data_IF_276930166463
#
_entry.id   IF_276930166463
#
_cell.length_a   1.000
_cell.length_b   1.000
_cell.length_c   1.000
_cell.angle_alpha   90.00
_cell.angle_beta   90.00
_cell.angle_gamma   90.00
#
_symmetry.space_group_name_H-M   'P 1'
#
loop_
_entity.id
_entity.type
_entity.pdbx_description
1 polymer ?
#
# COMPACT_ATOMS: atom_id res chain seq x y z
N UNK A 1 6.88 -13.61 -9.31
CA UNK A 1 7.39 -14.11 -8.20
C UNK A 1 8.42 -13.33 -7.65
N UNK A 2 8.42 -13.42 -6.13
CA UNK A 2 9.11 -12.49 -5.61
C UNK A 2 10.56 -13.07 -5.05
N UNK A 3 11.90 -12.55 -5.19
CA UNK A 3 13.14 -13.51 -5.20
C UNK A 3 13.43 -13.79 -3.41
N UNK A 4 13.94 -14.78 -2.83
CA UNK A 4 13.79 -14.93 -1.44
C UNK A 4 14.18 -13.93 -0.62
N UNK A 5 15.33 -12.90 -0.91
CA UNK A 5 15.81 -11.91 -0.04
C UNK A 5 14.54 -11.09 0.29
N UNK A 6 14.04 -10.59 -0.73
CA UNK A 6 12.74 -9.42 -0.85
C UNK A 6 11.78 -10.27 -0.23
N UNK A 7 11.04 -11.53 0.11
CA UNK A 7 10.69 -12.33 1.21
C UNK A 7 10.83 -12.33 2.43
N UNK A 8 12.15 -12.28 2.75
CA UNK A 8 12.98 -12.37 4.08
C UNK A 8 12.75 -10.87 4.43
N UNK A 9 12.86 -9.81 3.90
CA UNK A 9 12.24 -7.99 4.11
C UNK A 9 11.40 -8.12 4.59
N UNK A 10 10.36 -8.62 4.24
CA UNK A 10 8.82 -8.99 3.17
C UNK A 10 8.45 -9.25 5.33
N UNK A 11 8.99 -10.32 5.26
CA UNK A 11 9.10 -11.22 6.93
C UNK A 11 9.82 -10.08 7.92
N UNK A 12 10.52 -9.74 8.03
CA UNK A 12 11.22 -8.47 9.01
C UNK A 12 9.90 -7.55 9.08
N UNK A 13 9.21 -7.12 8.44
CA UNK A 13 8.60 -6.06 8.45
C UNK A 13 7.39 -6.27 9.01
N UNK A 14 6.72 -7.75 8.50
CA UNK A 14 5.46 -8.14 9.03
C UNK A 14 5.88 -8.76 10.63
N UNK A 15 7.31 -8.95 10.92
CA UNK A 15 7.21 -9.31 12.60
C UNK A 15 7.45 -8.03 13.58
N UNK A 16 7.71 -6.94 12.57
CA UNK A 16 8.24 -5.72 13.31
C UNK A 16 6.95 -5.18 13.55
N UNK A 17 5.75 -5.17 12.78
CA UNK A 17 4.18 -4.86 12.83
C UNK A 17 3.70 -6.01 14.08
N UNK A 18 4.03 -7.02 14.33
CA UNK A 18 3.50 -7.57 15.14
C UNK A 18 4.07 -6.93 16.84
N UNK A 19 5.38 -6.83 16.84
CA UNK A 19 6.31 -6.29 17.78
C UNK A 19 5.72 -5.05 18.01
N UNK A 20 4.95 -4.01 17.06
CA UNK A 20 4.02 -3.11 17.62
C UNK A 20 2.87 -2.99 18.11
N UNK A 21 2.78 -4.22 18.90
CA UNK A 21 1.42 -5.00 19.23
C UNK A 21 0.09 -5.28 18.11
N UNK A 22 0.61 -5.94 17.04
CA UNK A 22 -0.68 -6.02 15.85
C UNK A 22 -0.66 -7.47 16.07
N UNK A 23 -1.45 -8.78 16.57
CA UNK A 23 -1.24 -9.80 16.62
C UNK A 23 -2.20 -10.75 15.46
N UNK A 24 -3.30 -9.76 14.61
CA UNK A 24 -4.01 -10.66 13.85
C UNK A 24 -3.85 -10.33 12.48
N UNK A 25 -2.88 -11.30 11.63
CA UNK A 25 -2.38 -11.49 10.60
C UNK A 25 -3.62 -10.64 9.51
N UNK A 26 -4.57 -10.20 9.15
CA UNK A 26 -5.30 -9.40 8.56
C UNK A 26 -5.41 -8.06 9.02
N UNK A 27 -5.33 -7.92 10.31
CA UNK A 27 -4.86 -6.22 10.84
C UNK A 27 -3.45 -6.12 10.66
N UNK A 28 -2.40 -6.78 10.32
CA UNK A 28 -0.81 -7.02 10.25
C UNK A 28 -1.26 -5.84 8.35
N UNK A 29 -2.09 -6.37 7.59
CA UNK A 29 -2.09 -6.62 6.53
C UNK A 29 -3.06 -5.11 6.47
N UNK A 30 -3.82 -4.49 6.97
CA UNK A 30 -4.51 -3.81 6.82
C UNK A 30 -3.40 -2.51 7.54
N UNK A 31 -2.59 -2.33 8.55
CA UNK A 31 -1.78 -1.60 9.18
C UNK A 31 -0.45 -1.53 7.85
N UNK A 32 0.06 -2.79 7.11
CA UNK A 32 0.96 -2.20 5.94
C UNK A 32 0.15 -1.53 5.01
N UNK A 33 -1.34 -1.89 4.58
CA UNK A 33 -1.97 -0.94 3.78
C UNK A 33 -1.87 0.58 3.67
N UNK A 34 -2.36 0.79 5.09
CA UNK A 34 -2.28 2.47 5.09
C UNK A 34 -0.76 3.03 4.70
N UNK A 35 0.38 2.36 5.42
CA UNK A 35 1.90 2.73 5.40
C UNK A 35 2.34 3.18 3.92
N UNK A 36 1.57 1.58 3.37
CA UNK A 36 1.85 1.98 1.87
C UNK A 36 1.30 3.04 0.80
N UNK A 37 0.31 3.26 1.19
CA UNK A 37 -0.52 4.12 0.71
C UNK A 37 -0.02 5.51 0.94
N UNK A 38 0.28 5.83 2.28
CA UNK A 38 0.64 6.96 2.51
C UNK A 38 2.53 7.02 1.70
N UNK A 39 3.25 6.02 1.46
CA UNK A 39 4.46 6.12 0.49
C UNK A 39 3.71 6.57 -0.87
N UNK A 40 3.13 5.49 -1.59
CA UNK A 40 2.26 5.64 -2.78
C UNK A 40 1.77 6.71 -3.30
N UNK A 41 1.31 7.85 -2.12
CA UNK A 41 0.46 9.48 -2.36
C UNK A 41 2.16 9.94 -2.54
N UNK A 42 2.78 10.08 -1.77
CA UNK A 42 4.45 10.87 -2.12
C UNK A 42 5.16 10.74 -3.21
N UNK A 43 4.59 9.27 -3.83
CA UNK A 43 5.57 9.36 -4.69
C UNK A 43 5.01 9.57 -5.88
N UNK A 44 3.16 9.75 -6.11
CA UNK A 44 2.71 10.09 -6.82
C UNK A 44 2.54 11.28 -7.21
N UNK A 45 2.57 11.90 -5.99
CA UNK A 45 2.95 13.72 -5.75
C UNK A 45 3.83 13.96 -6.77
N UNK A 46 5.11 13.29 -6.31
CA UNK A 46 6.55 13.33 -7.07
C UNK A 46 6.55 13.19 -8.72
N UNK A 47 5.47 12.51 -8.88
CA UNK A 47 5.41 12.50 -10.17
C UNK A 47 4.63 13.41 -11.02
N UNK A 48 3.74 14.22 -10.44
CA UNK A 48 2.85 15.25 -10.52
C UNK A 48 4.21 16.54 -10.46
N UNK A 49 4.81 16.60 -9.61
CA UNK A 49 5.81 17.71 -9.52
C UNK A 49 6.93 17.42 -11.11
N UNK A 50 6.98 16.45 -11.49
CA UNK A 50 7.84 16.07 -12.73
C UNK A 50 7.10 16.21 -14.12
N UNK A 51 6.04 16.07 -13.82
CA UNK A 51 5.31 15.99 -14.90
C UNK A 51 4.94 17.61 -15.48
N UNK A 52 4.51 18.39 -14.04
CA UNK A 52 4.50 19.91 -14.11
C UNK A 52 5.91 20.72 -14.55
N UNK A 53 6.84 19.86 -14.16
CA UNK A 53 8.20 21.15 -14.63
C UNK A 53 8.32 20.72 -16.07
N UNK A 54 7.93 19.73 -16.68
CA UNK A 54 8.37 19.26 -17.90
C UNK A 54 7.11 19.74 -19.36
N UNK A 55 6.04 19.51 -18.76
CA UNK A 55 4.92 20.32 -19.71
C UNK A 55 4.51 21.55 -19.44
N UNK A 56 5.21 22.24 -18.31
CA UNK A 56 5.00 23.69 -17.62
C UNK A 56 3.42 24.36 -17.68
N UNK A 57 2.52 23.04 -17.59
CA UNK A 57 0.65 23.02 -17.34
C UNK A 57 0.93 22.76 -15.69
N UNK A 58 0.16 23.76 -15.08
CA UNK A 58 -0.31 23.13 -13.25
C UNK A 58 -1.04 22.12 -13.39
N UNK A 59 -1.18 21.37 -12.36
CA UNK A 59 -1.37 20.09 -11.93
C UNK A 59 -2.21 20.21 -10.46
N UNK A 60 -3.14 19.09 -10.67
CA UNK A 60 -3.74 19.14 -9.45
C UNK A 60 -2.82 18.53 -8.09
N UNK A 61 -2.41 19.56 -7.38
CA UNK A 61 -1.49 18.78 -6.47
C UNK A 61 -2.56 17.67 -5.50
N UNK A 62 -1.69 16.83 -4.63
CA UNK A 62 -2.32 15.58 -3.73
C UNK A 62 -2.07 16.63 -2.18
N UNK A 63 -0.92 16.97 -1.97
CA UNK A 63 -0.09 17.70 -0.83
C UNK A 63 -0.41 19.55 -1.20
N UNK A 64 -0.78 20.08 -0.28
CA UNK A 64 -0.67 21.69 -0.31
C UNK A 64 0.96 21.97 -0.19
N UNK A 65 1.20 23.69 -0.55
CA UNK A 65 2.30 24.28 -0.24
C UNK A 65 2.71 24.47 0.97
N UNK A 66 2.09 24.38 2.06
CA UNK A 66 1.99 25.13 3.51
C UNK A 66 3.25 23.79 4.17
N UNK A 67 3.39 24.82 5.22
CA UNK A 67 4.40 23.34 5.77
C UNK A 67 3.83 22.33 6.68
N UNK A 68 2.52 22.77 6.92
CA UNK A 68 2.19 21.62 7.39
C UNK A 68 1.35 20.28 6.46
N UNK A 69 1.07 20.76 5.48
CA UNK A 69 0.98 19.84 4.25
C UNK A 69 1.95 18.88 3.80
N UNK A 70 2.98 19.65 3.71
CA UNK A 70 4.36 18.95 2.88
C UNK A 70 4.99 18.18 4.07
N UNK A 71 4.97 18.32 5.85
CA UNK A 71 5.18 17.73 6.58
C UNK A 71 4.38 16.01 6.55
N UNK A 72 3.16 16.45 6.24
CA UNK A 72 2.20 14.90 6.02
C UNK A 72 3.02 13.68 5.09
N UNK A 73 4.18 14.28 3.84
CA UNK A 73 4.54 13.60 2.79
C UNK A 73 5.54 12.50 3.29
N UNK A 74 5.53 11.55 2.97
CA UNK A 74 6.87 10.21 3.49
C UNK A 74 7.88 10.82 3.30
N UNK A 75 8.84 11.37 2.84
CA UNK A 75 10.10 11.73 2.51
C UNK A 75 9.93 12.91 3.89
N UNK A 76 9.50 13.38 4.05
CA UNK A 76 9.39 14.46 5.09
C UNK A 76 9.59 13.75 6.84
N UNK A 77 8.65 12.64 7.08
CA UNK A 77 8.76 12.49 7.88
C UNK A 77 9.12 10.98 8.30
N UNK A 78 9.97 10.36 7.31
CA UNK A 78 10.26 9.49 7.13
C UNK A 78 11.32 8.74 8.40
N UNK A 79 12.04 10.12 8.12
CA UNK A 79 13.84 10.09 9.07
C UNK A 79 13.39 10.70 10.30
N UNK A 80 12.22 11.10 11.20
CA UNK A 80 11.85 11.77 12.11
C UNK A 80 12.58 10.72 13.55
N UNK A 81 12.73 10.87 14.66
CA UNK A 81 12.76 10.42 15.61
C UNK A 81 11.76 9.19 15.92
N UNK A 82 11.64 8.11 16.28
CA UNK A 82 10.46 7.47 16.37
C UNK A 82 9.41 7.68 18.03
N UNK A 83 9.37 8.44 18.67
CA UNK A 83 8.19 9.01 19.30
C UNK A 83 7.75 10.27 18.77
N UNK A 84 8.27 10.87 17.66
CA UNK A 84 8.21 12.03 17.24
C UNK A 84 7.08 11.65 16.03
N UNK A 85 8.04 10.57 15.52
CA UNK A 85 7.25 10.19 14.20
C UNK A 85 6.21 9.45 14.47
N UNK A 86 6.06 8.43 15.54
CA UNK A 86 4.72 8.19 15.84
C UNK A 86 3.51 8.67 16.20
N UNK A 87 3.66 9.52 16.77
CA UNK A 87 3.06 11.16 17.17
C UNK A 87 2.44 11.48 15.90
N UNK A 88 3.38 12.02 15.15
CA UNK A 88 3.04 13.00 13.74
C UNK A 88 2.69 12.09 12.83
N UNK A 89 2.78 10.33 12.85
CA UNK A 89 2.13 9.89 11.82
C UNK A 89 0.47 9.60 12.54
N UNK A 90 0.10 9.39 13.67
CA UNK A 90 -1.31 9.32 14.27
C UNK A 90 -2.11 10.13 14.31
N UNK A 91 -1.65 11.51 14.84
CA UNK A 91 -2.03 12.69 14.97
C UNK A 91 -2.18 13.47 13.40
N UNK A 92 -1.51 13.04 12.58
CA UNK A 92 -1.62 14.33 11.16
C UNK A 92 -1.92 13.22 9.97
N UNK A 93 -0.93 12.46 9.91
CA UNK A 93 -0.50 11.87 8.52
C UNK A 93 -1.69 10.77 8.32
N UNK A 94 -2.57 9.78 9.20
CA UNK A 94 -3.09 8.89 9.46
C UNK A 94 -4.24 10.01 9.33
N UNK A 95 -4.82 10.88 9.83
CA UNK A 95 -6.05 11.43 9.85
C UNK A 95 -6.19 12.01 8.70
N UNK A 96 -4.92 12.48 7.81
CA UNK A 96 -4.99 13.63 6.31
C UNK A 96 -5.44 12.02 5.86
N UNK A 97 -4.97 10.79 5.46
CA UNK A 97 -5.19 9.43 4.87
C UNK A 97 -7.21 9.05 5.16
N UNK A 98 -7.18 9.25 5.91
CA UNK A 98 -8.59 9.01 6.21
C UNK A 98 -9.66 10.08 5.57
N UNK A 99 -9.11 10.96 5.66
CA UNK A 99 -10.36 12.46 5.17
C UNK A 99 -9.78 12.70 3.29
N UNK A 100 -8.74 11.87 2.82
CA UNK A 100 -8.57 12.20 1.54
C UNK A 100 -9.24 12.11 0.36
N UNK A 101 -10.25 11.34 0.64
CA UNK A 101 -11.47 11.51 -0.47
C UNK A 101 -12.98 11.43 0.52
N UNK A 102 -13.50 12.41 0.28
CA UNK A 102 -14.38 12.86 0.77
C UNK A 102 -15.79 12.46 -0.05
N UNK A 103 -15.66 12.15 -0.84
CA UNK A 103 -17.00 11.33 -1.88
C UNK A 103 -17.02 10.08 -1.10
N UNK A 104 -18.33 10.11 -0.69
CA UNK A 104 -19.17 9.44 0.36
C UNK A 104 -19.47 8.00 0.28
N UNK A 105 -19.70 8.10 -1.42
CA UNK A 105 -20.21 7.04 -2.34
C UNK A 105 -18.79 6.10 -2.68
N UNK A 106 -17.44 6.47 -2.54
CA UNK A 106 -16.55 5.94 -2.91
C UNK A 106 -16.59 4.51 -1.89
N UNK A 107 -15.87 3.14 -2.24
CA UNK A 107 -15.94 2.21 -1.32
C UNK A 107 -14.44 2.20 -0.35
N UNK A 108 -13.82 2.85 -1.08
CA UNK A 108 -12.45 3.14 -0.57
C UNK A 108 -12.41 4.28 0.91
N UNK A 109 -12.86 5.72 0.86
CA UNK A 109 -13.58 6.26 1.99
C UNK A 109 -14.51 5.63 2.62
N UNK A 110 -15.51 4.98 2.50
CA UNK A 110 -16.53 3.80 3.17
C UNK A 110 -15.42 3.16 4.38
N UNK A 111 -14.25 2.37 3.46
CA UNK A 111 -13.54 1.72 4.34
C UNK A 111 -12.49 2.67 5.43
N UNK A 112 -12.16 3.21 4.90
CA UNK A 112 -10.96 4.32 5.27
C UNK A 112 -11.71 5.09 6.86
N UNK A 113 -13.54 5.44 6.84
CA UNK A 113 -14.03 6.24 7.81
C UNK A 113 -13.49 5.52 9.19
N UNK A 114 -14.30 4.29 8.97
CA UNK A 114 -13.61 3.04 10.42
C UNK A 114 -12.62 2.55 10.31
N UNK A 115 -11.05 3.06 9.97
CA UNK A 115 -9.90 2.70 9.52
C UNK A 115 -9.16 3.51 11.74
N UNK A 116 -8.48 2.17 11.96
CA UNK A 116 -7.82 2.29 13.40
C UNK A 116 -6.13 2.13 12.60
N UNK A 117 -5.92 2.90 13.54
CA UNK A 117 -3.82 2.56 13.46
C UNK A 117 -3.86 2.32 14.89
N UNK A 118 -2.77 0.69 14.63
CA UNK A 118 -2.64 -0.16 15.68
C UNK A 118 -1.46 -0.66 15.97
N UNK A 119 -0.51 -0.05 15.33
CA UNK A 119 1.08 -0.05 15.82
C UNK A 119 0.85 0.99 17.23
N UNK A 120 1.25 0.36 18.08
CA UNK A 120 1.58 1.32 19.01
C UNK A 120 2.93 1.47 19.95
N UNK A 121 3.59 0.83 19.46
CA UNK A 121 5.60 0.79 19.69
C UNK A 121 5.98 1.79 18.71
N UNK A 122 6.48 3.39 18.79
CA UNK A 122 6.71 4.08 18.06
C UNK A 122 8.76 3.41 17.82
N UNK A 123 9.40 2.84 18.30
CA UNK A 123 10.11 1.95 17.95
C UNK A 123 10.11 0.86 16.49
N UNK A 124 9.10 0.16 16.72
CA UNK A 124 8.31 -0.74 15.70
C UNK A 124 7.88 -0.28 14.42
N UNK A 125 7.23 1.52 14.90
CA UNK A 125 6.95 1.67 13.65
C UNK A 125 8.00 2.27 12.80
N UNK A 126 8.79 2.98 13.45
CA UNK A 126 9.70 3.28 12.85
C UNK A 126 10.84 2.41 11.78
N UNK A 127 10.92 0.93 12.86
CA UNK A 127 11.32 0.15 11.50
C UNK A 127 10.77 0.06 10.49
N UNK A 128 9.45 -0.79 10.70
CA UNK A 128 8.43 -0.91 10.01
C UNK A 128 8.30 0.49 8.12
N UNK A 129 8.54 1.65 8.92
CA UNK A 129 8.62 3.12 7.70
C UNK A 129 10.01 2.76 6.89
N UNK A 130 11.17 2.72 7.65
CA UNK A 130 11.91 2.22 7.03
C UNK A 130 12.64 0.91 6.61
N UNK A 131 11.80 -0.71 7.29
CA UNK A 131 11.91 -1.36 5.98
C UNK A 131 11.11 -1.33 4.64
N UNK A 132 9.79 -0.66 4.74
CA UNK A 132 8.95 -0.13 3.54
C UNK A 132 9.82 1.03 2.57
N UNK A 133 10.53 1.62 3.39
CA UNK A 133 11.51 2.60 2.31
C UNK A 133 12.42 1.67 1.47
N UNK A 134 12.94 1.07 2.16
CA UNK A 134 14.03 0.11 1.49
C UNK A 134 13.64 -0.72 0.25
N UNK A 135 12.46 -1.49 0.73
CA UNK A 135 11.83 -2.64 0.08
C UNK A 135 11.36 -1.66 -1.47
N UNK A 136 10.74 -0.72 -1.04
CA UNK A 136 10.30 0.06 -2.40
C UNK A 136 11.46 0.82 -3.36
N UNK A 137 12.34 1.46 -2.72
CA UNK A 137 13.52 1.74 -3.22
C UNK A 137 14.21 0.91 -3.75
N UNK A 138 14.27 -0.48 -3.31
CA UNK A 138 15.69 -1.17 -3.83
C UNK A 138 15.65 -2.20 -4.72
N UNK A 139 14.08 -2.73 -3.87
CA UNK A 139 14.06 -3.99 -4.36
C UNK A 139 12.36 -4.24 -4.79
N UNK A 140 11.59 -3.41 -5.04
CA UNK A 140 10.23 -3.32 -5.53
C UNK A 140 9.91 -2.23 -6.23
N UNK A 141 10.61 -1.89 -7.85
CA UNK A 141 10.14 -1.16 -8.77
C UNK A 141 8.96 -1.79 -9.88
N UNK A 142 7.71 -1.02 -9.92
CA UNK A 142 6.71 -1.22 -10.94
C UNK A 142 5.87 -2.08 -10.26
N UNK A 143 4.67 -1.79 -11.06
CA UNK A 143 3.15 -1.89 -10.58
C UNK A 143 2.64 -4.17 -10.44
N UNK A 144 3.95 -4.37 -11.67
CA UNK A 144 3.49 -6.07 -10.98
C UNK A 144 4.26 -6.74 -9.93
N UNK A 145 5.47 -6.22 -8.99
CA UNK A 145 6.17 -6.50 -7.91
C UNK A 145 4.87 -5.86 -6.93
N UNK A 146 4.44 -4.64 -6.95
CA UNK A 146 3.53 -4.56 -5.90
C UNK A 146 2.76 -5.42 -5.00
N UNK A 147 1.90 -5.99 -6.78
CA UNK A 147 0.34 -7.23 -7.23
C UNK A 147 1.48 -8.29 -6.18
N UNK A 148 2.77 -8.50 -6.45
CA UNK A 148 3.51 -9.88 -5.85
C UNK A 148 3.93 -9.58 -4.42
N UNK A 149 3.86 -8.09 -4.18
CA UNK A 149 3.93 -8.19 -2.28
C UNK A 149 2.44 -8.15 -1.98
N UNK A 150 1.68 -7.53 -2.27
CA UNK A 150 0.16 -8.17 -1.67
C UNK A 150 -0.17 -9.57 -1.86
N UNK A 151 0.25 -10.24 -2.96
CA UNK A 151 -0.07 -12.12 -2.96
C UNK A 151 0.83 -12.89 -2.24
N UNK A 152 1.49 -11.65 -1.87
CA UNK A 152 2.60 -12.98 -1.09
C UNK A 152 1.97 -12.40 0.44
N UNK A 153 1.86 -11.61 0.90
CA UNK A 153 1.25 -10.89 2.14
C UNK A 153 -0.26 -11.81 2.40
N UNK A 154 -1.70 -11.70 1.53
CA UNK A 154 -2.54 -12.32 1.05
C UNK A 154 -2.34 -13.82 1.63
N UNK A 155 -1.14 -14.76 0.80
CA UNK A 155 -0.90 -16.16 0.91
C UNK A 155 -1.17 -16.23 2.52
N UNK A 156 -0.28 -15.23 3.57
CA UNK A 156 0.35 -15.73 4.92
C UNK A 156 -1.29 -16.03 5.59
N UNK A 157 -2.08 -15.15 5.19
CA UNK A 157 -3.75 -15.35 5.51
C UNK A 157 -4.33 -16.99 5.40
N UNK A 158 -3.64 -17.45 4.15
CA UNK A 158 -4.41 -18.81 3.77
C UNK A 158 -3.68 -19.42 4.04
N UNK A 159 -2.35 -19.32 4.81
CA UNK A 159 -1.84 -21.04 5.44
C UNK A 159 -1.85 -20.67 6.87
N UNK A 160 -2.31 -19.35 7.56
CA UNK A 160 -3.17 -19.46 9.00
C UNK A 160 -4.63 -19.92 9.12
N UNK A 161 -5.26 -20.51 7.83
CA UNK A 161 -6.37 -21.33 7.67
C UNK A 161 -7.64 -20.08 7.43
N UNK A 162 -7.13 -18.81 7.68
CA UNK A 162 -8.28 -17.66 8.00
C UNK A 162 -9.02 -16.99 7.27
N UNK A 163 -8.46 -17.69 5.68
CA UNK A 163 -9.03 -17.02 4.73
C UNK A 163 -9.96 -18.67 3.07
N UNK A 164 -10.67 -18.81 3.24
CA UNK A 164 -11.42 -19.37 2.74
C UNK A 164 -11.05 -18.96 1.08
N UNK A 165 -10.71 -18.26 0.69
CA UNK A 165 -10.39 -17.57 -0.83
C UNK A 165 -9.25 -18.23 -1.35
N UNK A 166 -9.70 -19.24 -2.38
CA UNK A 166 -8.81 -19.35 -3.00
C UNK A 166 -8.79 -18.65 -4.33
N UNK A 167 -7.21 -17.70 -4.22
CA UNK A 167 -7.03 -17.28 -5.64
C UNK A 167 -6.55 -17.75 -6.90
N UNK A 168 -6.85 -17.86 -7.71
CA UNK A 168 -6.13 -18.67 -9.64
C UNK A 168 -4.89 -18.13 -9.37
N UNK A 169 -3.77 -19.06 -9.35
CA UNK A 169 -2.32 -18.33 -9.28
C UNK A 169 -2.18 -18.00 -10.44
N UNK A 170 -0.93 -17.03 -10.87
CA UNK A 170 -0.86 -15.39 -11.70
C UNK A 170 -0.39 -16.64 -12.94
N UNK A 171 0.51 -17.54 -12.77
CA UNK A 171 0.73 -18.16 -14.04
C UNK A 171 -0.37 -19.07 -14.61
N UNK A 172 -1.53 -19.19 -14.13
CA UNK A 172 -2.80 -19.84 -14.23
C UNK A 172 -3.78 -19.05 -15.18
N UNK A 173 -4.10 -17.41 -14.67
CA UNK A 173 -4.29 -16.18 -15.18
C UNK A 173 -3.52 -15.64 -16.36
N UNK A 174 -2.11 -15.86 -16.48
CA UNK A 174 -1.84 -14.95 -17.82
C UNK A 174 -1.79 -16.16 -18.63
N UNK A 175 -1.80 -17.36 -18.34
CA UNK A 175 -2.42 -18.43 -19.48
C UNK A 175 -3.32 -18.30 -20.27
N UNK A 176 -3.95 -17.85 -19.06
CA UNK A 176 -5.73 -17.77 -19.42
C UNK A 176 -6.33 -16.04 -20.31
N UNK A 177 -5.38 -15.66 -20.16
CA UNK A 177 -5.49 -14.32 -20.61
C UNK A 177 -4.79 -14.19 -22.44
N UNK A 178 -3.60 -15.23 -21.99
CA UNK A 178 -3.09 -14.85 -23.44
C UNK A 178 -3.47 -15.76 -24.22
N UNK A 179 -4.46 -16.82 -23.44
CA UNK A 179 -5.24 -17.60 -25.08
C UNK A 179 -6.44 -17.36 -25.07
N UNK A 180 -7.04 -16.61 -24.57
CA UNK A 180 -8.15 -15.23 -24.66
C UNK A 180 -7.78 -14.04 -25.51
N UNK A 181 -6.61 -13.75 -25.88
CA UNK A 181 -6.18 -12.46 -26.02
C UNK A 181 -7.04 -11.24 -26.16
N UNK A 182 -7.79 -11.18 -25.29
CA UNK A 182 -8.69 -10.07 -25.62
C UNK A 182 -8.23 -8.50 -25.78
N UNK A 183 -9.46 -8.04 -26.56
CA UNK A 183 -9.28 -6.50 -27.24
C UNK A 183 -9.64 -5.40 -26.85
N UNK A 184 -9.13 -4.18 -26.75
CA UNK A 184 -9.94 -3.53 -26.07
C UNK A 184 -11.16 -2.73 -25.94
N UNK A 185 -11.78 -3.63 -27.60
CA UNK A 185 -13.28 -3.10 -27.60
C UNK A 185 -14.22 -4.47 -26.95
N UNK A 186 -13.66 -5.59 -26.47
CA UNK A 186 -14.63 -6.59 -25.72
C UNK A 186 -15.02 -6.17 -24.20
N UNK A 187 -16.19 -6.58 -24.69
CA UNK A 187 -16.95 -6.62 -23.11
C UNK A 187 -16.28 -8.26 -21.99
N UNK A 188 -15.45 -7.74 -21.05
CA UNK A 188 -15.48 -8.74 -20.34
C UNK A 188 -16.72 -8.87 -18.76
N UNK A 189 -17.06 -9.76 -18.81
CA UNK A 189 -18.02 -9.94 -17.61
C UNK A 189 -17.11 -11.28 -16.39
N UNK A 190 -16.42 -11.14 -15.59
CA UNK A 190 -16.11 -12.16 -14.39
C UNK A 190 -17.54 -11.76 -13.00
N UNK A 191 -18.20 -12.78 -13.00
CA UNK A 191 -19.43 -13.39 -11.89
C UNK A 191 -19.22 -13.40 -10.89
N UNK A 192 -17.56 -13.75 -11.18
CA UNK A 192 -17.00 -14.62 -9.33
C UNK A 192 -15.61 -13.82 -9.39
N UNK A 193 -15.81 -12.47 -9.51
CA UNK A 193 -14.04 -11.35 -9.74
C UNK A 193 -13.50 -11.48 -8.71
N UNK A 194 -13.98 -12.20 -7.17
CA UNK A 194 -13.35 -11.94 -6.04
C UNK A 194 -12.39 -10.76 -5.74
N UNK A 195 -10.99 -11.17 -6.34
CA UNK A 195 -10.10 -10.09 -5.81
C UNK A 195 -9.75 -9.18 -6.86
N UNK A 196 -10.51 -9.26 -8.28
CA UNK A 196 -10.65 -9.06 -9.37
C UNK A 196 -9.18 -9.32 -10.32
N UNK A 197 -8.59 -10.71 -10.61
CA UNK A 197 -7.02 -11.02 -10.41
C UNK A 197 -7.07 -11.26 -12.30
N UNK A 198 -8.21 -11.48 -12.93
CA UNK A 198 -8.47 -11.44 -14.39
C UNK A 198 -8.62 -10.10 -14.92
N UNK A 199 -8.88 -8.83 -14.25
CA UNK A 199 -9.18 -7.70 -14.79
C UNK A 199 -7.92 -6.70 -14.64
N UNK A 200 -6.79 -7.36 -13.71
CA UNK A 200 -6.06 -5.93 -13.60
C UNK A 200 -4.47 -6.83 -14.44
#
# INVERSE_FOLDING_TARGET
MLPAVVKNKIEQIWLDVIAGGVSQPTEVIEQLTYLMFAKQLDEHEADIETAELLSGEPQKHIFGDSKEEQALRWRNFKGMEARELHKHFVEHVFIFLINLNQDENSAFSRYLKHATFKINEPLALQKVIIGLDDLFENDIKGLDMQGDLYEHMLGKLNSAGRLGAFRTPKHIRDMMVNLMQPTPDMKICDPACGTAGFMI
#
